data_IF_774884737803
#
_entry.id   IF_774884737803
#
_cell.length_a   1.000
_cell.length_b   1.000
_cell.length_c   1.000
_cell.angle_alpha   90.00
_cell.angle_beta   90.00
_cell.angle_gamma   90.00
#
_symmetry.space_group_name_H-M   'P 1'
#
loop_
_entity.id
_entity.type
_entity.pdbx_description
1 polymer ?
#
# COMPACT_ATOMS: atom_id res chain seq x y z
N UNK A 1 2.82 4.49 9.09
CA UNK A 1 2.43 5.69 9.13
C UNK A 1 3.67 6.58 8.17
N UNK A 2 4.57 6.55 8.89
CA UNK A 2 5.18 7.72 7.83
C UNK A 2 5.06 7.16 6.01
N UNK A 3 4.82 6.04 5.61
CA UNK A 3 4.95 5.50 4.51
C UNK A 3 3.36 6.57 3.57
N UNK A 4 2.29 6.86 4.41
CA UNK A 4 0.92 7.30 4.24
C UNK A 4 1.69 8.56 3.97
N UNK A 5 2.15 9.18 5.31
CA UNK A 5 2.53 10.85 5.48
C UNK A 5 3.37 11.17 4.06
N UNK A 6 4.04 10.42 3.63
CA UNK A 6 4.96 11.04 2.17
C UNK A 6 4.36 10.59 1.35
N UNK A 7 2.81 10.92 0.93
CA UNK A 7 2.27 10.17 -0.56
C UNK A 7 1.74 11.97 -0.65
N UNK A 8 1.69 12.86 0.58
CA UNK A 8 1.03 14.45 0.14
C UNK A 8 2.55 15.12 -0.44
N UNK A 9 3.74 14.77 0.09
CA UNK A 9 4.95 15.19 -0.84
C UNK A 9 5.53 14.67 -2.38
N UNK A 10 4.98 13.71 -2.88
CA UNK A 10 5.65 13.14 -3.77
C UNK A 10 4.60 13.31 -4.84
N UNK A 11 5.46 13.32 -6.05
CA UNK A 11 4.93 14.31 -7.51
C UNK A 11 4.05 13.59 -7.86
N UNK A 12 3.37 13.64 -8.71
CA UNK A 12 2.30 13.26 -9.41
C UNK A 12 2.46 12.05 -10.02
N UNK A 13 3.55 11.84 -10.51
CA UNK A 13 4.27 10.75 -11.06
C UNK A 13 4.12 9.45 -10.49
N UNK A 14 5.01 10.00 -9.64
CA UNK A 14 5.22 8.80 -8.29
C UNK A 14 3.98 8.68 -7.47
N UNK A 15 3.01 9.55 -7.56
CA UNK A 15 1.60 9.04 -6.20
C UNK A 15 0.57 8.13 -7.29
N UNK A 16 1.00 8.77 -8.72
CA UNK A 16 -0.05 7.10 -9.20
C UNK A 16 0.76 5.99 -9.14
N UNK A 17 1.56 5.53 -9.32
CA UNK A 17 2.11 4.39 -8.94
C UNK A 17 2.15 3.94 -7.19
N UNK A 18 2.16 4.86 -6.10
CA UNK A 18 2.64 4.66 -4.68
C UNK A 18 1.36 4.61 -3.82
N UNK A 19 -0.29 5.27 -4.24
CA UNK A 19 -1.21 5.23 -3.71
C UNK A 19 -2.01 3.78 -4.00
N UNK A 20 -1.56 2.99 -5.06
CA UNK A 20 -1.96 1.48 -4.94
C UNK A 20 -1.60 0.78 -4.29
N UNK A 21 0.08 0.78 -4.14
CA UNK A 21 1.49 0.13 -3.57
C UNK A 21 0.79 0.62 -1.99
N UNK A 22 0.57 1.41 -1.47
CA UNK A 22 0.55 2.18 0.19
C UNK A 22 -0.57 1.35 0.19
N UNK A 23 -1.96 1.59 -0.36
CA UNK A 23 -3.11 1.01 -0.44
C UNK A 23 -3.03 -0.48 -0.31
N UNK A 24 -2.36 -1.55 -1.04
CA UNK A 24 -2.03 -3.12 -0.54
C UNK A 24 -1.44 -3.06 0.93
N UNK A 25 0.04 -2.06 1.16
CA UNK A 25 0.42 -2.50 2.38
C UNK A 25 -0.62 -2.19 3.83
N UNK A 26 -1.37 -1.74 3.63
CA UNK A 26 -2.45 -0.86 4.74
C UNK A 26 -3.37 -2.84 4.78
N UNK A 27 -3.65 -3.11 4.20
CA UNK A 27 -4.37 -4.00 4.05
C UNK A 27 -3.58 -5.55 4.29
N UNK A 28 -2.42 -5.81 4.04
CA UNK A 28 -1.52 -7.06 4.32
C UNK A 28 -1.09 -6.82 5.76
N UNK A 29 -1.74 -5.50 6.66
CA UNK A 29 -1.53 -5.57 8.26
C UNK A 29 -2.29 -6.21 8.94
N UNK A 30 -1.88 -7.30 9.87
CA UNK A 30 -2.48 -8.44 10.08
C UNK A 30 -3.83 -8.20 11.32
N UNK A 31 -2.95 -6.84 11.91
CA UNK A 31 -3.81 -6.59 13.33
C UNK A 31 -5.07 -5.19 12.64
N UNK A 32 -6.27 -6.01 12.87
CA UNK A 32 -7.35 -5.42 12.90
C UNK A 32 -7.70 -3.70 13.55
N UNK A 33 -7.13 -3.55 14.30
CA UNK A 33 -7.16 -2.09 15.16
C UNK A 33 -6.19 -1.43 14.37
N UNK A 34 -4.71 -1.82 14.35
CA UNK A 34 -3.91 -1.46 13.43
C UNK A 34 -4.05 -1.09 11.53
N UNK A 35 -4.52 -1.94 11.09
CA UNK A 35 -5.20 -2.00 10.08
C UNK A 35 -6.41 -0.44 9.96
N UNK A 36 -7.20 -0.59 10.90
CA UNK A 36 -8.41 0.44 10.74
C UNK A 36 -7.53 1.73 11.17
N UNK A 37 -6.37 2.14 12.03
CA UNK A 37 -6.16 3.28 12.04
C UNK A 37 -4.75 3.48 10.69
N UNK A 38 -4.63 2.95 9.98
CA UNK A 38 -3.72 3.22 9.02
C UNK A 38 -5.07 3.47 8.21
N UNK A 39 -6.31 2.69 7.47
CA UNK A 39 -6.80 3.30 6.94
C UNK A 39 -7.47 4.74 7.13
N UNK A 40 -8.03 5.19 8.10
CA UNK A 40 -8.42 6.05 8.84
C UNK A 40 -6.76 7.29 8.56
N UNK A 41 -5.84 7.05 8.72
CA UNK A 41 -4.78 8.07 8.35
C UNK A 41 -4.59 8.41 6.62
N UNK A 42 -5.20 7.03 6.30
CA UNK A 42 -4.46 7.17 4.66
C UNK A 42 -5.98 8.06 4.10
N UNK A 43 -6.93 8.03 4.59
CA UNK A 43 -7.84 8.98 4.31
C UNK A 43 -8.10 10.26 4.82
N UNK A 44 -7.34 10.63 5.97
CA UNK A 44 -7.21 11.99 6.36
C UNK A 44 -5.84 12.63 5.53
N UNK A 45 -4.88 11.91 5.30
CA UNK A 45 -3.90 12.31 4.17
C UNK A 45 -4.09 12.85 2.51
N UNK A 46 -5.51 12.20 2.52
CA UNK A 46 -6.21 12.18 0.80
C UNK A 46 -6.86 13.45 1.39
N UNK A 47 -7.43 13.42 2.18
CA UNK A 47 -8.57 14.65 2.38
C UNK A 47 -7.76 15.86 3.05
N UNK A 48 -6.76 16.11 3.68
CA UNK A 48 -5.98 17.09 4.19
C UNK A 48 -5.23 18.06 3.19
N UNK A 49 -5.86 19.38 3.73
CA UNK A 49 -5.08 20.47 2.46
C UNK A 49 -3.79 20.35 2.29
N UNK A 50 -2.94 19.27 2.73
CA UNK A 50 -1.78 19.40 2.55
C UNK A 50 -1.08 19.55 0.99
N UNK A 51 -1.70 18.73 0.40
CA UNK A 51 -1.50 19.02 -1.14
C UNK A 51 -1.84 20.12 -1.83
N UNK A 52 -1.45 20.30 -3.27
CA UNK A 52 -1.77 20.87 -3.94
C UNK A 52 -2.63 20.79 -4.62
N UNK A 53 -3.36 21.69 -5.38
CA UNK A 53 -4.74 21.24 -6.30
C UNK A 53 -4.82 19.88 -7.14
N UNK A 54 -3.48 19.72 -7.81
CA UNK A 54 -3.44 19.28 -9.32
C UNK A 54 -3.27 17.65 -8.05
N UNK A 55 -2.58 17.57 -7.08
CA UNK A 55 -2.24 16.20 -6.43
C UNK A 55 -3.48 15.77 -5.85
N UNK A 56 -4.63 16.71 -4.78
CA UNK A 56 -5.60 16.99 -4.38
C UNK A 56 -7.09 15.94 -5.34
N UNK A 57 -6.60 16.77 -6.44
CA UNK A 57 -7.91 16.45 -7.58
C UNK A 57 -7.45 15.15 -7.75
N UNK A 58 -6.26 14.68 -8.04
CA UNK A 58 -5.85 12.81 -8.56
C UNK A 58 -6.02 12.05 -7.52
N UNK A 59 -6.01 12.51 -6.29
CA UNK A 59 -6.20 11.65 -5.42
C UNK A 59 -7.83 11.30 -4.98
N UNK A 60 -8.46 12.21 -4.94
CA UNK A 60 -9.85 12.37 -4.70
C UNK A 60 -10.63 11.66 -6.12
N UNK A 61 -10.33 11.70 -7.57
CA UNK A 61 -10.19 11.43 -8.24
C UNK A 61 -10.34 10.06 -8.65
N UNK A 62 -9.00 9.38 -7.97
CA UNK A 62 -8.48 8.24 -7.55
C UNK A 62 -9.43 6.85 -6.57
N UNK A 63 -9.33 7.70 -5.00
CA UNK A 63 -10.51 7.45 -4.25
C UNK A 63 -11.55 7.28 -4.84
N UNK A 64 -12.28 8.61 -5.41
CA UNK A 64 -13.98 8.33 -6.11
C UNK A 64 -13.79 7.32 -7.02
N UNK A 65 -13.23 7.08 -8.38
CA UNK A 65 -13.43 6.72 -9.32
C UNK A 65 -12.67 5.96 -9.96
N UNK A 66 -11.69 5.57 -9.64
CA UNK A 66 -10.39 4.44 -9.64
C UNK A 66 -10.30 3.20 -9.24
N UNK A 67 -11.73 2.80 -8.03
CA UNK A 67 -11.53 2.12 -7.31
C UNK A 67 -10.73 2.04 -5.99
N UNK A 68 -10.03 3.05 -5.91
CA UNK A 68 -9.06 3.47 -4.44
C UNK A 68 -9.58 3.40 -3.19
N UNK A 69 -11.14 3.58 -3.04
CA UNK A 69 -11.37 3.16 -2.49
C UNK A 69 -11.93 1.92 -1.51
N UNK A 70 -12.40 1.34 -2.78
CA UNK A 70 -12.66 -0.26 -2.27
C UNK A 70 -10.87 -1.12 -1.70
N UNK A 71 -10.01 -0.61 -2.95
CA UNK A 71 -8.80 -1.25 -2.65
C UNK A 71 -8.20 -0.75 -1.31
N UNK A 72 -8.26 0.47 -0.44
CA UNK A 72 -8.00 0.42 1.07
C UNK A 72 -9.18 0.59 2.25
N UNK A 73 -10.02 0.00 1.27
CA UNK A 73 -11.02 -0.54 2.49
C UNK A 73 -11.40 -2.26 2.81
N UNK A 74 -10.86 -2.48 1.70
CA UNK A 74 -11.02 -4.49 1.33
C UNK A 74 -9.87 -4.95 0.86
N UNK A 75 -9.03 -4.55 0.22
CA UNK A 75 -8.34 -5.49 -0.54
C UNK A 75 -8.16 -5.71 -1.72
N UNK A 76 -7.51 -6.15 -2.67
CA UNK A 76 -7.65 -6.96 -3.89
C UNK A 76 -8.06 -8.13 -3.56
N UNK A 77 -8.58 -9.14 -3.59
CA UNK A 77 -8.61 -10.48 -3.77
C UNK A 77 -7.62 -11.48 -4.43
N UNK A 78 -7.24 -10.75 -5.19
CA UNK A 78 -5.78 -11.16 -6.00
C UNK A 78 -4.21 -11.11 -5.09
N UNK A 79 -4.32 -10.41 -3.57
CA UNK A 79 -3.39 -10.71 -2.97
C UNK A 79 -2.08 -11.64 -3.01
N UNK A 80 -2.59 -13.08 -3.36
CA UNK A 80 -1.98 -14.07 -3.45
C UNK A 80 -0.30 -14.06 -4.65
N UNK A 81 -0.55 -13.03 -5.25
CA UNK A 81 0.56 -13.40 -6.08
C UNK A 81 1.70 -11.70 -6.40
N UNK A 82 2.07 -11.36 -5.35
CA UNK A 82 3.29 -10.46 -5.50
C UNK A 82 4.59 -11.28 -5.05
N UNK A 83 5.40 -11.52 -6.18
CA UNK A 83 6.44 -12.03 -6.47
C UNK A 83 6.77 -11.86 -5.63
N UNK A 84 7.43 -11.84 -4.41
CA UNK A 84 8.50 -11.87 -3.25
C UNK A 84 10.05 -12.18 -4.27
N UNK A 85 10.36 -11.83 -4.77
CA UNK A 85 11.96 -11.74 -5.29
C UNK A 85 12.78 -11.43 -4.35
N UNK A 86 13.16 -12.20 -3.26
CA UNK A 86 14.15 -12.38 -2.09
C UNK A 86 15.35 -12.95 -3.48
N UNK A 87 16.09 -12.28 -3.50
CA UNK A 87 17.69 -12.82 -3.69
C UNK A 87 18.53 -12.86 -2.43
N UNK A 88 17.35 -14.07 -1.75
CA UNK A 88 18.32 -14.73 -0.75
C UNK A 88 19.41 -15.91 -1.43
N UNK A 89 20.81 -15.33 -1.63
CA UNK A 89 21.75 -16.33 -1.36
C UNK A 89 21.57 -17.48 -0.86
N UNK A 90 21.64 -18.78 -0.89
CA UNK A 90 21.33 -20.19 -0.69
C UNK A 90 22.36 -20.55 0.39
N UNK A 91 21.74 -21.38 1.93
CA UNK A 91 21.86 -22.05 2.74
C UNK A 91 21.80 -23.41 2.20
N UNK A 92 22.29 -23.82 1.84
CA UNK A 92 22.27 -25.84 1.71
C UNK A 92 23.08 -25.94 2.99
N UNK A 93 21.93 -26.68 3.91
CA UNK A 93 22.85 -27.28 4.84
C UNK A 93 21.54 -28.20 5.08
N UNK A 94 21.90 -29.60 4.75
CA UNK A 94 21.51 -31.29 4.89
C UNK A 94 20.61 -31.20 6.07
N UNK A 95 20.48 -32.39 6.35
CA UNK A 95 21.09 -33.81 6.42
C UNK A 95 20.10 -35.09 5.75
N UNK A 96 21.40 -35.28 5.14
CA UNK A 96 21.68 -37.28 4.23
C UNK A 96 20.73 -38.12 5.82
N UNK A 97 19.86 -38.52 5.58
CA UNK A 97 19.36 -40.58 5.88
C UNK A 97 18.45 -41.24 5.37
N UNK A 98 19.27 -42.24 4.93
CA UNK A 98 18.68 -43.60 5.07
C UNK A 98 18.76 -44.02 3.42
N UNK A 99 19.86 -45.10 2.86
CA UNK A 99 19.51 -46.12 2.45
C UNK A 99 21.04 -46.80 2.62
#
# INVERSE_FOLDING_TARGET
>A
MTMIDCLCFLRLEALEEWLPFVAHLVNIIPDKAMRQQCQERFWDALSSGEMDVDRANFCVTWWSTKGGREMVLFGSEEDLEIPYMSGAIGTVAEPQSKL
#
